data_IF_509044473633
#
_entry.id   IF_509044473633
#
_cell.length_a   1.000
_cell.length_b   1.000
_cell.length_c   1.000
_cell.angle_alpha   90.00
_cell.angle_beta   90.00
_cell.angle_gamma   90.00
#
_symmetry.space_group_name_H-M   'P 1'
#
loop_
_entity.id
_entity.type
_entity.pdbx_description
1 polymer ?
#
# COMPACT_ATOMS: atom_id res chain seq x y z
N UNK A 1 9.79 -35.92 34.85
CA UNK A 1 8.01 -36.77 33.63
C UNK A 1 7.23 -36.07 34.18
N UNK A 2 6.49 -34.88 33.40
CA UNK A 2 5.60 -34.75 33.69
C UNK A 2 4.09 -35.12 32.97
N UNK A 3 3.14 -35.77 33.52
CA UNK A 3 2.46 -35.99 32.89
C UNK A 3 0.82 -35.23 33.67
N UNK A 4 -0.08 -34.74 32.52
CA UNK A 4 -1.40 -34.88 32.70
C UNK A 4 -2.39 -33.98 33.41
N UNK A 5 -2.74 -32.66 32.70
CA UNK A 5 -4.46 -32.11 32.77
C UNK A 5 -5.21 -32.26 34.06
N UNK A 6 -5.55 -30.71 33.78
CA UNK A 6 -6.64 -30.69 33.83
C UNK A 6 -7.09 -28.58 33.92
N UNK A 7 -8.05 -28.12 33.18
CA UNK A 7 -9.35 -26.86 32.80
C UNK A 7 -9.28 -26.04 33.58
N UNK A 8 -9.32 -24.81 32.64
CA UNK A 8 -9.65 -23.56 32.27
C UNK A 8 -10.29 -23.02 33.99
N UNK A 9 -10.24 -21.54 34.37
CA UNK A 9 -10.88 -21.08 34.30
C UNK A 9 -11.54 -19.97 33.46
N UNK A 10 -12.96 -20.37 33.65
CA UNK A 10 -13.94 -19.00 32.86
C UNK A 10 -13.72 -17.59 33.60
N UNK A 11 -13.55 -16.24 32.93
CA UNK A 11 -14.10 -15.22 33.19
C UNK A 11 -14.93 -14.58 32.23
N UNK A 12 -15.97 -14.57 31.43
CA UNK A 12 -16.76 -14.26 31.05
C UNK A 12 -16.65 -12.62 31.57
N UNK A 13 -16.22 -11.70 31.03
CA UNK A 13 -16.34 -10.52 31.12
C UNK A 13 -17.13 -9.87 30.09
N UNK A 14 -18.43 -9.53 30.17
CA UNK A 14 -19.68 -8.66 29.29
C UNK A 14 -18.23 -7.49 29.11
N UNK A 15 -17.66 -7.19 28.46
CA UNK A 15 -16.93 -5.63 27.76
C UNK A 15 -18.35 -5.06 26.85
N UNK A 16 -18.94 -4.35 27.31
CA UNK A 16 -19.82 -3.92 26.85
C UNK A 16 -19.67 -3.55 25.15
N UNK A 17 -20.64 -4.07 24.07
CA UNK A 17 -21.27 -4.05 22.89
C UNK A 17 -21.14 -2.16 22.60
N UNK A 18 -20.23 -1.60 22.30
CA UNK A 18 -20.31 -0.76 22.37
C UNK A 18 -18.61 -0.46 21.35
N UNK A 19 -18.39 -1.36 20.57
CA UNK A 19 -17.57 -1.32 19.04
C UNK A 19 -18.19 -0.72 18.01
N UNK A 20 -18.03 0.93 18.23
CA UNK A 20 -18.41 1.26 17.48
C UNK A 20 -18.12 0.59 15.82
N UNK A 21 -18.74 0.39 15.15
CA UNK A 21 -18.66 0.05 13.64
C UNK A 21 -18.34 1.31 12.95
N UNK A 22 -16.83 1.91 13.44
CA UNK A 22 -16.27 2.42 12.29
C UNK A 22 -16.05 2.06 11.56
N UNK A 23 -16.77 2.33 10.10
CA UNK A 23 -16.96 1.72 9.13
C UNK A 23 -16.06 1.71 8.13
N UNK A 24 -15.46 1.04 7.63
CA UNK A 24 -13.83 0.97 6.77
C UNK A 24 -13.80 2.12 5.66
N UNK A 25 -14.83 2.81 5.33
CA UNK A 25 -14.63 4.51 5.35
C UNK A 25 -14.22 5.35 5.72
N UNK A 26 -14.54 5.75 7.51
CA UNK A 26 -13.30 6.16 8.02
C UNK A 26 -12.02 6.20 8.43
N UNK A 27 -11.59 4.81 7.80
CA UNK A 27 -9.98 4.88 7.65
C UNK A 27 -9.44 4.55 6.26
N UNK A 28 -9.90 4.71 5.32
CA UNK A 28 -9.64 5.33 3.89
C UNK A 28 -10.40 6.23 3.24
N UNK A 29 -9.73 6.94 2.93
CA UNK A 29 -9.99 8.30 1.86
C UNK A 29 -9.14 8.33 0.91
N UNK A 30 -10.12 8.66 -0.45
CA UNK A 30 -9.30 8.68 -1.65
C UNK A 30 -9.74 10.05 -2.13
N UNK A 31 -8.48 10.45 -2.91
CA UNK A 31 -8.55 11.90 -3.92
C UNK A 31 -7.60 11.56 -5.22
N UNK A 32 -8.19 12.82 -5.87
CA UNK A 32 -7.71 12.57 -7.12
C UNK A 32 -5.88 13.52 -7.34
N UNK A 33 -5.60 12.91 -8.16
CA UNK A 33 -4.02 12.71 -8.20
C UNK A 33 -3.48 12.78 -9.38
N UNK A 34 -3.31 14.07 -10.04
CA UNK A 34 -2.81 14.09 -11.95
C UNK A 34 -1.43 13.64 -11.97
N UNK A 35 -1.39 12.23 -12.52
CA UNK A 35 -0.26 11.59 -12.90
C UNK A 35 0.43 12.41 -14.09
N UNK A 36 1.32 13.12 -14.42
CA UNK A 36 1.56 13.85 -16.01
C UNK A 36 2.48 12.29 -16.95
N UNK A 37 1.36 12.37 -18.04
CA UNK A 37 1.17 11.37 -18.89
C UNK A 37 2.42 10.64 -19.37
N UNK A 38 3.58 11.56 -19.26
CA UNK A 38 5.07 11.72 -19.86
C UNK A 38 5.13 10.38 -18.42
N UNK A 39 5.44 10.79 -17.22
CA UNK A 39 5.52 10.49 -15.98
C UNK A 39 5.12 8.90 -16.28
N UNK A 40 3.33 8.86 -16.40
CA UNK A 40 3.16 7.49 -15.86
C UNK A 40 3.62 7.12 -16.97
N UNK A 41 3.48 6.76 -18.47
CA UNK A 41 4.52 6.07 -19.10
C UNK A 41 5.61 5.64 -18.82
N UNK A 42 6.52 6.04 -18.64
CA UNK A 42 7.78 5.97 -18.07
C UNK A 42 7.82 5.03 -16.77
N UNK A 43 6.79 5.09 -15.69
CA UNK A 43 6.52 4.46 -14.43
C UNK A 43 6.29 2.74 -15.08
N UNK A 44 4.78 2.98 -15.90
CA UNK A 44 4.16 1.66 -16.34
C UNK A 44 5.38 0.73 -16.62
N UNK A 45 5.98 1.19 -17.94
CA UNK A 45 6.89 0.80 -19.14
C UNK A 45 8.40 0.26 -17.85
N UNK A 46 8.78 1.04 -17.27
CA UNK A 46 9.94 0.83 -16.76
C UNK A 46 9.48 -0.59 -15.72
N UNK A 47 8.74 -0.08 -14.33
CA UNK A 47 8.27 -1.13 -13.50
C UNK A 47 8.05 -2.48 -14.14
N UNK A 48 7.37 -2.60 -15.28
CA UNK A 48 7.12 -3.94 -16.19
C UNK A 48 8.80 -4.54 -16.03
N UNK A 49 9.27 -4.00 -16.71
CA UNK A 49 11.00 -4.30 -17.52
C UNK A 49 12.25 -4.53 -15.81
N UNK A 50 11.50 -4.10 -15.08
CA UNK A 50 12.76 -3.97 -13.66
C UNK A 50 13.02 -5.32 -13.25
N UNK A 51 14.04 -5.97 -13.23
CA UNK A 51 14.22 -6.80 -12.28
C UNK A 51 13.20 -6.66 -10.80
N UNK A 52 12.61 -7.84 -10.28
CA UNK A 52 11.95 -7.90 -9.16
C UNK A 52 12.75 -8.96 -8.07
N UNK A 53 13.07 -8.18 -7.23
CA UNK A 53 13.73 -9.26 -6.01
C UNK A 53 12.63 -9.90 -5.13
N UNK A 54 11.81 -11.32 -4.91
CA UNK A 54 11.20 -11.50 -4.90
C UNK A 54 11.10 -11.76 -2.94
N UNK A 55 10.21 -11.20 -1.99
CA UNK A 55 10.35 -11.23 -0.54
C UNK A 55 10.60 -12.63 0.00
N UNK A 56 11.43 -12.75 0.78
CA UNK A 56 12.05 -14.11 1.49
C UNK A 56 10.64 -14.76 1.82
N UNK A 57 9.02 -13.74 2.17
CA UNK A 57 7.61 -14.46 2.99
C UNK A 57 6.89 -14.96 1.68
N UNK A 58 7.37 -15.64 0.51
CA UNK A 58 6.61 -16.35 -0.61
C UNK A 58 6.48 -16.02 -1.72
N UNK A 59 7.15 -14.78 -2.56
CA UNK A 59 7.05 -14.27 -3.55
C UNK A 59 6.28 -13.87 -4.50
N UNK A 60 5.05 -13.53 -3.50
CA UNK A 60 3.87 -12.62 -4.00
C UNK A 60 4.14 -11.01 -3.61
N UNK A 61 4.41 -10.73 -3.34
CA UNK A 61 5.47 -8.73 -2.96
C UNK A 61 6.98 -8.98 -3.30
N UNK A 62 7.45 -8.09 -4.26
CA UNK A 62 8.45 -8.38 -4.41
C UNK A 62 9.16 -6.62 -4.06
N UNK A 63 10.37 -6.64 -4.49
CA UNK A 63 11.10 -5.30 -4.67
C UNK A 63 11.92 -4.91 -5.35
N UNK A 64 11.98 -3.40 -5.93
CA UNK A 64 13.13 -3.16 -7.16
C UNK A 64 14.71 -3.66 -6.91
N UNK A 65 15.26 -4.60 -7.59
CA UNK A 65 17.08 -4.69 -7.19
C UNK A 65 17.96 -3.56 -8.20
N UNK A 66 17.29 -3.48 -8.97
CA UNK A 66 18.21 -2.27 -10.17
C UNK A 66 17.19 -1.12 -10.65
N UNK A 67 17.25 0.02 -9.97
CA UNK A 67 16.43 1.02 -11.22
C UNK A 67 17.40 1.95 -12.00
N UNK A 68 16.86 1.63 -13.47
CA UNK A 68 17.86 2.38 -14.34
C UNK A 68 17.00 4.18 -13.87
N UNK A 69 18.17 4.62 -14.82
CA UNK A 69 18.28 6.19 -14.48
C UNK A 69 17.01 6.75 -14.41
N UNK A 70 16.15 6.69 -15.65
CA UNK A 70 14.99 7.04 -15.89
C UNK A 70 13.62 6.84 -15.20
N UNK A 71 13.78 5.72 -14.72
CA UNK A 71 12.71 4.90 -14.21
C UNK A 71 12.73 5.57 -12.33
N UNK A 72 14.16 5.78 -12.61
CA UNK A 72 14.61 6.26 -10.63
C UNK A 72 14.33 8.24 -10.70
N UNK A 73 14.24 8.61 -11.87
CA UNK A 73 13.84 9.83 -11.81
C UNK A 73 12.13 10.13 -12.00
N UNK A 74 11.41 9.11 -13.02
CA UNK A 74 10.15 8.97 -12.94
C UNK A 74 9.58 8.80 -11.31
N UNK A 75 10.39 8.15 -10.42
CA UNK A 75 9.45 7.76 -9.20
C UNK A 75 10.02 8.81 -7.98
N UNK A 76 11.25 9.96 -8.68
CA UNK A 76 11.12 11.23 -7.61
C UNK A 76 10.23 11.97 -7.96
N UNK A 77 10.07 12.14 -9.41
CA UNK A 77 9.32 13.34 -9.30
C UNK A 77 7.74 12.80 -9.28
N UNK A 78 7.30 11.83 -9.29
CA UNK A 78 6.63 10.97 -8.59
C UNK A 78 5.75 11.60 -6.98
N UNK A 79 6.76 11.08 -6.64
CA UNK A 79 7.16 11.67 -4.71
C UNK A 79 6.84 13.78 -4.77
N UNK A 80 8.04 13.99 -5.58
CA UNK A 80 7.53 15.54 -5.65
C UNK A 80 6.39 16.05 -6.24
N UNK A 81 5.31 15.72 -6.87
CA UNK A 81 4.52 15.94 -7.17
C UNK A 81 3.24 16.04 -6.13
N UNK A 82 3.55 14.72 -5.18
CA UNK A 82 2.80 14.61 -4.01
C UNK A 82 3.01 15.55 -2.74
N UNK A 83 4.13 16.16 -2.56
CA UNK A 83 4.71 16.81 -1.86
C UNK A 83 4.22 18.28 -2.29
N UNK A 84 4.39 18.77 -3.89
CA UNK A 84 4.03 20.00 -4.29
C UNK A 84 2.98 20.34 -4.27
N UNK A 85 1.71 19.34 -4.14
CA UNK A 85 0.68 19.04 -5.10
C UNK A 85 -0.47 19.55 -3.27
N UNK A 86 0.31 19.80 -2.23
CA UNK A 86 0.05 19.08 -0.63
C UNK A 86 -1.00 18.23 0.06
N UNK A 87 -0.65 17.27 -1.50
CA UNK A 87 -1.43 16.07 -1.13
C UNK A 87 -0.62 15.38 0.39
N UNK A 88 0.46 15.28 0.45
CA UNK A 88 1.40 14.65 1.11
C UNK A 88 2.03 16.00 2.06
N UNK A 89 1.80 16.51 3.37
CA UNK A 89 2.06 17.68 3.97
C UNK A 89 4.12 17.76 4.23
N UNK A 90 4.15 16.45 4.19
CA UNK A 90 5.68 16.10 3.57
C UNK A 90 5.47 14.56 3.80
N UNK A 91 6.74 14.32 2.94
CA UNK A 91 6.88 12.93 3.12
C UNK A 91 8.05 12.36 3.77
N UNK A 92 7.92 11.61 5.39
CA UNK A 92 9.16 11.50 5.93
C UNK A 92 9.77 10.25 5.45
N UNK A 93 11.45 10.67 5.53
CA UNK A 93 11.81 9.73 5.60
C UNK A 93 12.53 8.73 6.01
N UNK A 94 11.39 7.98 6.48
CA UNK A 94 11.39 6.83 7.10
C UNK A 94 11.98 5.83 6.42
N UNK A 95 12.58 5.02 7.28
CA UNK A 95 13.06 3.58 6.02
C UNK A 95 11.79 2.79 5.30
N UNK A 96 11.84 2.69 4.51
CA UNK A 96 10.55 2.60 3.40
C UNK A 96 9.63 3.75 2.83
N UNK A 97 9.70 4.86 3.08
CA UNK A 97 9.15 5.74 2.24
C UNK A 97 9.23 5.71 1.03
N UNK A 98 8.33 5.91 0.04
CA UNK A 98 8.87 6.23 -1.65
C UNK A 98 9.28 4.48 -1.77
N UNK A 99 9.37 3.90 -1.38
CA UNK A 99 9.44 2.24 -1.85
C UNK A 99 8.27 1.79 -2.67
N UNK A 100 8.83 1.29 -3.71
CA UNK A 100 7.66 0.58 -4.93
C UNK A 100 7.66 -1.04 -4.61
N UNK A 101 6.39 -1.53 -4.30
CA UNK A 101 6.19 -3.01 -4.10
C UNK A 101 5.49 -3.30 -5.19
N UNK A 102 5.46 -4.50 -5.98
CA UNK A 102 5.01 -5.23 -7.01
C UNK A 102 4.62 -6.48 -6.04
N UNK A 103 2.89 -6.59 -6.24
CA UNK A 103 2.21 -7.74 -5.41
C UNK A 103 1.92 -8.02 -6.91
N UNK A 104 1.72 -9.19 -7.31
CA UNK A 104 1.02 -10.71 -7.94
C UNK A 104 -0.21 -10.95 -7.32
N UNK A 105 -1.07 -10.66 -7.95
CA UNK A 105 -2.38 -11.72 -7.14
C UNK A 105 -2.92 -13.32 -7.98
N UNK A 106 -3.53 -13.64 -6.97
CA UNK A 106 -4.37 -13.45 -5.94
C UNK A 106 -3.76 -13.57 -4.55
N UNK A 107 -3.24 -11.89 -4.05
CA UNK A 107 -2.77 -11.90 -2.67
C UNK A 107 -2.99 -10.74 -1.89
N UNK A 108 -2.75 -10.63 -0.97
CA UNK A 108 -3.46 -9.06 -0.07
C UNK A 108 -1.93 -8.67 0.87
N UNK A 109 -2.10 -7.33 1.01
CA UNK A 109 -1.19 -6.69 1.60
C UNK A 109 -1.76 -5.72 2.56
N UNK A 110 -0.93 -6.19 4.14
CA UNK A 110 -1.92 -5.41 5.24
C UNK A 110 -0.93 -4.11 5.49
N UNK A 111 -2.21 -3.00 6.11
CA UNK A 111 -1.44 -2.00 6.46
C UNK A 111 -2.00 -1.92 8.11
N UNK A 112 -0.83 -1.53 8.79
CA UNK A 112 -0.66 -1.17 10.25
C UNK A 112 -0.56 -0.14 10.59
N UNK A 113 0.19 0.85 9.82
CA UNK A 113 0.12 2.20 10.36
C UNK A 113 -0.52 3.35 9.24
N UNK A 114 -0.63 4.19 9.28
CA UNK A 114 -0.86 5.46 8.72
C UNK A 114 -0.30 5.52 7.21
N UNK A 115 -0.70 5.83 6.11
CA UNK A 115 0.23 6.11 4.98
C UNK A 115 -0.56 6.30 3.57
N UNK A 116 0.29 6.83 2.61
CA UNK A 116 -0.35 7.02 1.15
C UNK A 116 0.38 5.93 0.36
N UNK A 117 -1.00 5.25 -0.03
CA UNK A 117 -0.56 4.87 -1.27
C UNK A 117 -0.97 5.38 -2.59
N UNK A 118 -0.29 5.18 -3.33
CA UNK A 118 -0.64 4.92 -5.14
C UNK A 118 0.02 3.95 -6.04
N UNK A 119 -1.36 3.58 -6.52
CA UNK A 119 -1.20 2.53 -7.26
C UNK A 119 -1.07 2.72 -8.53
N UNK A 120 -0.62 1.52 -9.12
CA UNK A 120 0.42 1.69 -10.39
C UNK A 120 -0.13 0.21 -10.87
N UNK A 121 -1.29 0.45 -11.76
CA UNK A 121 -1.99 -1.22 -11.82
C UNK A 121 -1.23 -1.33 -13.63
N UNK A 122 -0.36 -2.21 -13.18
CA UNK A 122 0.78 -2.94 -14.44
C UNK A 122 -0.40 -3.88 -15.58
N UNK A 123 -0.80 -4.77 -15.09
CA UNK A 123 -1.99 -5.55 -15.78
C UNK A 123 -3.16 -5.61 -14.69
N UNK A 124 -4.12 -6.18 -15.38
CA UNK A 124 -5.28 -6.90 -14.86
C UNK A 124 -6.24 -5.69 -14.16
N UNK A 125 -6.88 -6.04 -13.32
CA UNK A 125 -8.11 -5.40 -12.49
C UNK A 125 -7.34 -4.50 -11.28
N UNK A 126 -7.97 -2.84 -10.69
CA UNK A 126 -7.25 -2.44 -9.75
C UNK A 126 -7.31 -3.35 -8.48
N UNK A 127 -6.70 -3.14 -7.37
CA UNK A 127 -6.77 -3.52 -6.11
C UNK A 127 -7.92 -3.12 -5.73
N UNK A 128 -8.01 -3.41 -4.21
CA UNK A 128 -9.18 -2.73 -3.32
C UNK A 128 -9.03 -2.76 -1.67
N UNK A 129 -9.39 -2.09 -1.04
CA UNK A 129 -9.22 -2.11 0.28
C UNK A 129 -11.13 -1.93 0.59
N UNK A 130 -11.36 -2.82 1.44
CA UNK A 130 -12.64 -2.88 1.49
C UNK A 130 -13.61 -3.01 0.29
N UNK A 131 -14.52 -1.88 -0.03
CA UNK A 131 -15.61 -1.84 -0.69
C UNK A 131 -14.65 -0.59 -1.86
N UNK A 132 -13.57 0.01 -1.81
CA UNK A 132 -13.15 1.07 -2.11
C UNK A 132 -11.67 0.37 -3.17
N UNK A 133 -12.30 0.51 -4.96
CA UNK A 133 -10.73 0.72 -5.94
C UNK A 133 -10.00 1.43 -6.02
N UNK A 134 -8.88 1.31 -5.49
CA UNK A 134 -7.51 1.72 -5.52
C UNK A 134 -7.35 2.01 -7.33
N UNK A 135 -7.87 3.38 -8.13
CA UNK A 135 -7.87 3.36 -9.51
C UNK A 135 -6.06 4.03 -9.57
N UNK A 136 -5.63 3.81 -10.84
CA UNK A 136 -4.78 5.14 -11.39
C UNK A 136 -4.89 6.80 -11.13
N UNK A 137 -3.86 7.37 -11.00
CA UNK A 137 -4.52 8.96 -10.46
C UNK A 137 -4.91 9.40 -9.41
N UNK A 138 -4.91 8.02 -8.38
CA UNK A 138 -5.72 8.56 -7.21
C UNK A 138 -4.11 8.19 -6.16
N UNK A 139 -4.66 9.25 -5.39
CA UNK A 139 -3.83 8.84 -4.12
C UNK A 139 -4.74 8.55 -2.79
N UNK A 140 -4.43 6.94 -2.39
CA UNK A 140 -4.81 6.63 -1.12
C UNK A 140 -4.70 7.17 0.33
N UNK A 141 -5.42 7.35 1.30
CA UNK A 141 -4.78 7.44 2.42
C UNK A 141 -5.49 6.44 3.36
N UNK A 142 -4.66 6.23 4.06
CA UNK A 142 -5.38 4.90 4.45
C UNK A 142 -4.56 4.71 6.10
N UNK A 143 -5.11 4.53 6.94
CA UNK A 143 -4.95 4.52 8.15
C UNK A 143 -4.66 2.99 9.10
N UNK A 144 -5.50 2.39 8.34
CA UNK A 144 -5.34 0.76 8.57
C UNK A 144 -6.12 0.12 7.77
N UNK A 145 -5.59 -0.66 7.37
CA UNK A 145 -6.15 -1.47 6.26
C UNK A 145 -5.73 -2.84 5.51
N UNK A 146 -6.68 -3.73 4.92
CA UNK A 146 -6.22 -4.84 3.92
C UNK A 146 -6.55 -4.34 2.50
N UNK A 147 -5.18 -4.45 1.30
CA UNK A 147 -4.95 -4.36 0.31
C UNK A 147 -5.26 -6.14 -0.24
N UNK A 148 -6.59 -6.07 -1.00
CA UNK A 148 -6.44 -7.29 -2.51
C UNK A 148 -6.37 -6.96 -3.79
N UNK A 149 -5.43 -7.56 -3.70
CA UNK A 149 -5.30 -7.82 -5.46
C UNK A 149 -5.89 -8.76 -6.31
N UNK A 150 -6.30 -8.71 -7.26
CA UNK A 150 -7.43 -9.90 -7.20
C UNK A 150 -6.62 -11.04 -8.83
N UNK A 151 -7.19 -12.46 -8.80
CA UNK A 151 -6.35 -12.95 -9.74
C UNK A 151 -6.04 -12.64 -10.89
N UNK A 152 -4.86 -13.03 -11.55
CA UNK A 152 -4.40 -12.16 -12.90
C UNK A 152 -4.11 -10.72 -13.06
N UNK A 153 -4.06 -9.85 -11.36
CA UNK A 153 -3.30 -8.68 -11.83
C UNK A 153 -2.04 -8.68 -11.20
N UNK A 154 -1.32 -7.81 -11.96
CA UNK A 154 0.02 -7.24 -11.41
C UNK A 154 -0.04 -5.68 -11.14
N UNK A 155 0.10 -5.67 -9.65
CA UNK A 155 0.02 -4.16 -9.01
C UNK A 155 1.69 -3.82 -9.02
N UNK A 156 1.42 -2.83 -8.51
CA UNK A 156 2.86 -1.98 -7.94
C UNK A 156 2.22 -0.30 -7.32
N UNK A 157 2.89 -0.97 -6.16
CA UNK A 157 2.06 0.48 -4.85
C UNK A 157 3.49 1.44 -4.57
N UNK A 158 3.50 2.35 -4.51
CA UNK A 158 4.43 3.39 -4.10
C UNK A 158 4.23 3.99 -2.75
N UNK A 159 4.35 3.45 -1.82
CA UNK A 159 3.28 3.84 0.35
C UNK A 159 4.88 5.20 0.14
N UNK A 160 4.00 6.35 0.94
CA UNK A 160 4.34 7.22 1.62
C UNK A 160 3.59 7.61 2.60
N UNK A 161 4.95 7.79 3.77
CA UNK A 161 4.58 8.07 5.24
C UNK A 161 4.14 9.75 5.12
N UNK A 162 3.00 9.83 6.22
CA UNK A 162 2.47 11.00 6.35
C UNK A 162 3.47 11.88 7.51
N UNK A 163 3.82 12.73 7.53
CA UNK A 163 4.75 13.51 8.41
C UNK A 163 3.62 14.43 9.35
N UNK A 164 4.10 14.17 10.78
CA UNK A 164 3.38 14.69 12.12
C UNK A 164 2.76 15.98 11.50
N UNK A 165 1.82 16.60 11.46
CA UNK A 165 1.41 18.08 11.25
C UNK A 165 2.30 18.69 12.99
N UNK A 166 3.15 19.39 12.61
CA UNK A 166 3.44 20.67 13.72
C UNK A 166 2.05 21.64 14.46
#
# INVERSE_FOLDING_TARGET
MFNARRMLPTKFRKLSADRTMERDSDLVEQEHFNIDEEIRAILVQGLDQVTWEPSSQGGTVSTIRDIRAELKAAIRSLASSLVKGEKVSAIRHEEGSGNIVRAEGPCSVTITECTHIVPIVLSGSPPTIGHLSLTMETITHVKQGKILVKPGSIVCFSFYSRAPEK
#
